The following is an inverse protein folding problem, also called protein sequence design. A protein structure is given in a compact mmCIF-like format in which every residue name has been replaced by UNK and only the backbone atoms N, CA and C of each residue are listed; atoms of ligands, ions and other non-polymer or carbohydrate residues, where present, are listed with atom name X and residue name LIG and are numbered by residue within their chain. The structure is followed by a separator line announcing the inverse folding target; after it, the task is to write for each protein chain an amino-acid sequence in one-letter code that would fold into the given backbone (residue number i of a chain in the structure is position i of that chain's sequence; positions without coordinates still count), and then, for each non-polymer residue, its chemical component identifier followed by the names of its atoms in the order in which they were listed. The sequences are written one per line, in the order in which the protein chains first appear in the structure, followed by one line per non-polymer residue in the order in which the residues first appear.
data_IF_216781138635
#
_entry.id   IF_216781138635
#
_cell.length_a   1.000
_cell.length_b   1.000
_cell.length_c   1.000
_cell.angle_alpha   90.00
_cell.angle_beta   90.00
_cell.angle_gamma   90.00
#
_symmetry.space_group_name_H-M   'P 1'
#
loop_
_entity.id
_entity.type
_entity.pdbx_description
1 polymer ?
#
# COMPACT_ATOMS: atom_id res chain seq x y z
N UNK A 1 -7.74 -11.34 9.80
CA UNK A 1 -7.95 -10.05 9.33
C UNK A 1 -7.38 -10.02 7.89
N UNK A 2 -8.02 -9.48 7.02
CA UNK A 2 -6.79 -9.58 5.76
C UNK A 2 -6.07 -7.69 5.41
N UNK A 3 -5.16 -7.97 4.52
CA UNK A 3 -4.54 -7.14 4.22
C UNK A 3 -5.45 -5.66 4.44
N UNK A 4 -6.50 -5.88 3.38
CA UNK A 4 -7.09 -4.71 3.09
C UNK A 4 -7.35 -4.16 4.28
N UNK A 5 -8.48 -5.19 5.50
CA UNK A 5 -8.81 -5.03 6.41
C UNK A 5 -8.06 -4.16 7.31
N UNK A 6 -6.69 -4.33 7.70
CA UNK A 6 -5.71 -3.95 8.18
C UNK A 6 -5.41 -2.63 8.07
N UNK A 7 -5.15 -2.40 7.16
CA UNK A 7 -4.79 -1.24 5.97
C UNK A 7 -6.14 0.14 6.38
N UNK A 8 -7.79 -0.52 6.44
CA UNK A 8 -8.34 0.23 6.61
C UNK A 8 -8.57 0.67 8.01
N UNK A 9 -8.00 -0.11 8.86
CA UNK A 9 -8.40 -0.25 10.44
C UNK A 9 -7.05 1.04 11.14
N UNK A 10 -6.12 0.69 10.48
CA UNK A 10 -4.87 1.46 10.65
C UNK A 10 -5.14 3.27 10.22
N UNK A 11 -5.59 3.39 8.80
CA UNK A 11 -5.61 4.49 8.33
C UNK A 11 -7.06 5.41 8.82
N UNK A 12 -7.79 4.75 9.96
CA UNK A 12 -9.19 5.04 10.29
C UNK A 12 -8.60 5.18 11.91
N UNK A 13 -7.38 4.94 12.46
CA UNK A 13 -7.12 5.25 13.89
C UNK A 13 -6.35 6.28 13.99
N UNK A 14 -6.93 7.29 14.68
CA UNK A 14 -6.31 8.83 15.02
C UNK A 14 -4.57 8.60 15.45
N UNK A 15 -4.24 7.11 15.87
CA UNK A 15 -2.98 7.31 16.43
C UNK A 15 -2.28 7.27 15.32
N UNK A 16 -2.60 7.16 13.74
CA UNK A 16 -1.69 6.91 12.50
C UNK A 16 -2.16 8.47 11.77
N UNK A 17 -2.39 9.32 12.27
CA UNK A 17 -2.89 10.70 11.65
C UNK A 17 -1.54 11.46 10.97
N UNK A 18 -1.45 11.20 9.51
CA UNK A 18 -0.56 11.75 8.72
C UNK A 18 0.30 10.65 7.93
N UNK A 19 -0.45 9.44 7.84
CA UNK A 19 0.02 7.74 7.38
C UNK A 19 -0.87 8.13 6.03
N UNK A 20 -0.11 7.69 4.93
CA UNK A 20 -0.71 7.61 3.68
C UNK A 20 -0.51 6.34 2.85
N UNK A 21 -0.99 5.65 1.69
CA UNK A 21 -1.07 4.49 1.72
C UNK A 21 -0.74 4.47 -0.21
N UNK A 22 0.37 3.71 -0.51
CA UNK A 22 0.55 3.77 -2.03
C UNK A 22 0.36 2.08 -2.13
N UNK A 23 -1.16 2.28 -2.91
CA UNK A 23 -1.38 0.72 -3.58
C UNK A 23 -0.71 0.44 -4.67
N UNK A 24 0.10 -0.59 -5.15
CA UNK A 24 0.66 -0.90 -6.65
C UNK A 24 0.64 -2.10 -7.30
N UNK A 25 0.07 -2.06 -8.57
CA UNK A 25 0.18 -3.25 -9.17
C UNK A 25 0.76 -3.13 -10.40
N UNK A 26 1.06 -3.70 -11.50
CA UNK A 26 2.18 -3.73 -12.16
C UNK A 26 1.11 -2.62 -13.66
N UNK A 27 0.18 -3.38 -13.74
CA UNK A 27 -0.67 -2.89 -14.55
C UNK A 27 -1.56 -1.74 -13.81
N UNK A 28 -1.88 -0.66 -13.59
CA UNK A 28 -2.48 0.44 -13.14
C UNK A 28 -4.10 0.84 -13.14
N UNK A 29 -4.75 0.18 -14.25
CA UNK A 29 -5.96 0.00 -14.17
C UNK A 29 -6.37 -1.36 -13.42
N UNK A 30 -5.69 -2.56 -13.07
CA UNK A 30 -6.36 -3.79 -13.10
C UNK A 30 -6.17 -3.81 -11.29
N UNK A 31 -5.84 -2.17 -10.57
CA UNK A 31 -6.15 -1.99 -9.29
C UNK A 31 -7.84 -1.69 -8.78
N UNK A 32 -8.33 -1.28 -9.91
CA UNK A 32 -10.04 -0.91 -10.13
C UNK A 32 -10.93 -1.93 -9.44
N UNK A 33 -10.36 -3.12 -9.86
CA UNK A 33 -11.48 -4.60 -9.64
C UNK A 33 -10.97 -5.59 -8.89
N UNK A 34 -9.41 -5.45 -8.11
CA UNK A 34 -8.58 -5.72 -7.03
C UNK A 34 -8.55 -5.38 -5.80
N UNK A 35 -7.53 -4.80 -5.84
CA UNK A 35 -7.06 -3.98 -4.50
C UNK A 35 -7.93 -2.80 -4.22
N UNK A 36 -8.42 -1.98 -4.85
CA UNK A 36 -9.63 -0.71 -4.80
C UNK A 36 -10.76 -1.58 -4.28
N UNK A 37 -11.18 -2.32 -4.98
CA UNK A 37 -12.55 -3.26 -4.54
C UNK A 37 -12.18 -4.15 -3.11
N UNK A 38 -11.33 -4.59 -2.82
CA UNK A 38 -11.15 -5.13 -1.68
C UNK A 38 -11.31 -4.00 -0.46
N UNK A 39 -10.30 -3.28 -0.45
CA UNK A 39 -10.13 -2.18 0.16
C UNK A 39 -11.24 -1.36 0.64
N UNK A 40 -12.33 -1.12 -0.42
CA UNK A 40 -13.65 -0.59 -0.49
C UNK A 40 -14.77 -1.24 0.40
N UNK A 41 -14.51 -2.91 -0.16
CA UNK A 41 -15.35 -3.99 0.80
C UNK A 41 -14.75 -4.13 2.25
N UNK A 42 -13.83 -3.52 2.68
CA UNK A 42 -13.14 -3.66 4.00
C UNK A 42 -13.85 -2.17 4.40
N UNK A 43 -13.90 -1.42 3.99
CA UNK A 43 -14.66 0.05 4.45
C UNK A 43 -15.92 -0.22 4.54
N UNK A 44 -16.76 -0.76 3.88
CA UNK A 44 -18.09 -1.74 3.84
C UNK A 44 -18.44 -2.38 5.41
N UNK A 45 -17.42 -3.01 5.27
CA UNK A 45 -17.12 -4.39 6.24
C UNK A 45 -17.24 -3.87 7.87
N UNK A 46 -16.40 -2.70 7.92
CA UNK A 46 -16.14 -2.34 9.05
C UNK A 46 -16.74 -1.21 9.56
N UNK A 47 -17.85 0.11 8.72
CA UNK A 47 -18.28 0.97 9.13
C UNK A 47 -19.75 0.65 9.19
N UNK A 48 -20.41 -0.17 8.10
CA UNK A 48 -21.86 -0.45 7.61
C UNK A 48 -22.17 0.66 6.58
N UNK A 49 -23.31 0.84 7.32
CA UNK A 49 -23.89 2.16 7.01
C UNK A 49 -23.48 3.11 6.88
N UNK A 50 -22.63 3.40 7.80
CA UNK A 50 -22.19 4.57 8.33
C UNK A 50 -20.46 4.73 7.37
N UNK A 51 -20.10 3.80 6.56
CA UNK A 51 -19.04 4.02 5.48
C UNK A 51 -19.00 5.42 4.79
N UNK A 52 -19.88 5.99 4.56
CA UNK A 52 -19.80 7.30 3.49
C UNK A 52 -19.86 8.55 4.80
N UNK A 53 -20.25 8.32 5.82
CA UNK A 53 -19.65 9.33 6.66
C UNK A 53 -18.10 9.31 7.44
N UNK A 54 -17.45 8.51 7.08
CA UNK A 54 -15.68 8.08 7.81
C UNK A 54 -14.82 8.23 6.59
N UNK A 55 -15.05 7.74 5.31
CA UNK A 55 -14.84 7.49 4.01
C UNK A 55 -15.34 8.02 2.82
N UNK A 56 -14.17 8.69 2.06
CA UNK A 56 -14.67 9.47 0.73
C UNK A 56 -14.12 8.09 -0.32
N UNK A 57 -14.96 8.39 -1.36
CA UNK A 57 -14.21 7.25 -2.64
C UNK A 57 -14.63 7.97 -3.49
N UNK A 58 -13.04 7.92 -4.57
CA UNK A 58 -12.77 9.00 -5.88
C UNK A 58 -12.90 7.85 -6.43
N UNK A 59 -13.55 7.87 -7.61
CA UNK A 59 -13.11 6.90 -8.78
C UNK A 59 -12.24 7.45 -10.47
N UNK A 60 -12.17 8.55 -10.03
CA UNK A 60 -11.65 9.14 -11.56
C UNK A 60 -10.57 10.41 -10.43
N UNK A 61 -8.95 10.37 -10.41
CA UNK A 61 -8.31 9.34 -10.22
C UNK A 61 -9.04 8.23 -8.82
N UNK A 62 -8.77 6.82 -8.57
CA UNK A 62 -9.27 6.02 -8.00
C UNK A 62 -8.46 6.46 -6.64
N UNK A 63 -8.99 7.04 -5.83
CA UNK A 63 -8.44 7.27 -4.33
C UNK A 63 -10.01 7.04 -2.94
N UNK A 64 -9.26 6.53 -1.92
CA UNK A 64 -9.73 6.48 -1.17
C UNK A 64 -9.02 7.70 0.31
N UNK A 65 -10.02 8.08 1.05
CA UNK A 65 -9.73 8.94 1.94
C UNK A 65 -10.79 9.06 3.23
N UNK A 66 -10.16 8.72 4.39
CA UNK A 66 -10.46 8.88 5.60
C UNK A 66 -10.90 10.11 5.93
N UNK A 67 -12.08 10.17 6.31
CA UNK A 67 -12.58 11.95 6.84
C UNK A 67 -12.44 12.15 8.05
N UNK A 68 -11.78 10.94 8.90
CA UNK A 68 -11.49 11.05 10.64
C UNK A 68 -10.03 11.35 10.60
N UNK A 69 -9.20 10.83 10.10
CA UNK A 69 -7.71 10.87 9.66
C UNK A 69 -6.96 12.08 9.07
N UNK A 70 -7.64 12.17 7.60
CA UNK A 70 -7.12 12.67 6.57
C UNK A 70 -6.42 11.78 5.91
N UNK A 71 -5.96 10.74 6.59
CA UNK A 71 -5.25 9.73 5.74
C UNK A 71 -6.03 9.31 3.98
N UNK A 72 -5.34 9.20 3.14
CA UNK A 72 -5.22 9.09 1.95
C UNK A 72 -4.55 7.63 1.12
N UNK A 73 -5.76 6.90 0.69
CA UNK A 73 -4.56 5.35 -0.40
C UNK A 73 -5.06 6.29 -1.70
N UNK A 74 -4.25 5.82 -2.53
CA UNK A 74 -3.94 6.22 -3.85
C UNK A 74 -3.50 5.13 -4.23
N UNK A 75 -3.59 5.14 -5.69
CA UNK A 75 -3.70 4.02 -6.76
C UNK A 75 -2.71 4.31 -8.03
N UNK A 76 -1.50 2.90 -8.07
CA UNK A 76 -0.34 3.01 -9.39
C UNK A 76 -0.12 2.30 -9.96
N UNK A 77 0.14 2.04 -11.33
CA UNK A 77 1.07 1.16 -11.46
C UNK A 77 2.65 1.64 -12.20
N UNK A 78 2.97 0.72 -13.02
CA UNK A 78 4.71 0.47 -12.41
C UNK A 78 5.26 -0.61 -14.38
N UNK A 79 4.50 -0.39 -15.07
CA UNK A 79 4.07 -0.86 -16.57
C UNK A 79 5.08 -0.77 -17.33
N UNK A 80 5.99 0.78 -16.95
CA UNK A 80 6.40 1.43 -18.03
C UNK A 80 7.09 2.67 -17.10
N UNK A 81 8.15 3.18 -17.89
CA UNK A 81 9.16 4.43 -16.96
C UNK A 81 7.99 5.70 -16.59
N UNK A 82 6.85 5.91 -17.63
CA UNK A 82 6.47 6.98 -17.34
C UNK A 82 5.32 6.79 -16.29
N UNK A 83 5.04 5.67 -15.82
CA UNK A 83 4.23 5.78 -14.31
C UNK A 83 5.24 5.71 -13.27
N UNK A 84 6.44 4.64 -13.52
CA UNK A 84 7.24 5.08 -12.16
C UNK A 84 8.00 6.66 -12.36
N UNK A 85 8.22 7.31 -13.25
CA UNK A 85 8.50 9.04 -12.63
C UNK A 85 6.73 9.55 -12.45
N UNK A 86 5.74 8.75 -12.45
CA UNK A 86 4.44 9.33 -11.79
C UNK A 86 4.89 8.77 -10.02
N UNK A 87 5.18 7.96 -9.90
CA UNK A 87 5.56 7.27 -8.97
C UNK A 87 6.65 8.10 -7.68
N UNK A 88 7.57 8.81 -8.49
CA UNK A 88 8.59 9.34 -7.77
C UNK A 88 8.12 10.51 -7.68
N UNK A 89 7.04 11.23 -8.40
CA UNK A 89 6.03 12.91 -8.07
C UNK A 89 5.07 12.64 -6.95
N UNK A 90 4.80 11.98 -6.38
CA UNK A 90 3.74 11.24 -5.45
C UNK A 90 4.30 12.31 -4.34
N UNK A 91 3.03 13.59 -4.09
CA UNK A 91 2.80 14.25 -2.91
C UNK A 91 1.84 14.21 -2.36
N UNK A 92 1.04 14.47 -0.97
CA UNK A 92 0.40 14.25 -0.30
C UNK A 92 0.09 16.11 0.39
N UNK A 93 -1.29 16.31 0.01
CA UNK A 93 -1.53 17.41 0.61
C UNK A 93 -1.44 17.36 2.66
N UNK A 94 -2.00 15.87 3.09
CA UNK A 94 -1.78 16.19 4.44
C UNK A 94 -0.91 14.75 4.75
N UNK A 95 -0.09 14.54 5.60
CA UNK A 95 1.15 13.69 5.95
C UNK A 95 2.33 13.60 4.82
N UNK A 96 2.19 11.85 4.71
CA UNK A 96 3.70 11.68 3.88
C UNK A 96 3.43 10.33 3.51
N UNK A 97 3.56 9.74 2.87
CA UNK A 97 3.91 8.70 2.05
C UNK A 97 4.43 7.29 3.27
N UNK A 98 4.15 6.21 3.96
CA UNK A 98 5.05 5.51 5.22
C UNK A 98 4.41 4.53 4.51
N UNK A 99 3.43 3.52 3.98
CA UNK A 99 2.93 2.49 3.30
C UNK A 99 2.67 2.09 1.93
N UNK A 100 3.54 1.24 1.59
CA UNK A 100 3.22 0.84 0.24
C UNK A 100 2.54 -0.87 0.09
N UNK A 101 1.68 -0.89 -0.23
CA UNK A 101 1.05 -2.13 -0.61
C UNK A 101 1.05 -2.65 -1.86
N UNK A 102 2.03 -3.59 -2.59
CA UNK A 102 2.82 -4.38 -4.00
C UNK A 102 1.31 -5.82 -3.82
N UNK A 103 0.40 -5.71 -4.87
CA UNK A 103 -0.36 -7.00 -5.01
C UNK A 103 0.34 -7.18 -6.02
N UNK A 104 -0.04 -9.10 -6.59
CA UNK A 104 0.79 -9.59 -7.22
C UNK A 104 1.98 -8.89 -7.47
N UNK A 105 3.33 -9.23 -6.22
CA UNK A 105 4.36 -8.77 -6.20
C UNK A 105 5.20 -9.54 -7.26
N UNK A 106 4.74 -10.87 -7.58
CA UNK A 106 5.49 -11.93 -8.60
C UNK A 106 5.59 -11.14 -9.98
N UNK A 107 4.82 -9.78 -10.73
CA UNK A 107 4.46 -9.29 -11.69
C UNK A 107 5.52 -8.19 -11.48
N UNK A 108 6.39 -7.80 -10.57
CA UNK A 108 7.01 -6.78 -9.84
C UNK A 108 8.32 -6.92 -10.58
N UNK A 109 9.05 -6.17 -11.29
CA UNK A 109 10.93 -6.22 -11.58
C UNK A 109 11.27 -5.73 -10.06
N UNK A 110 12.75 -5.98 -9.69
CA UNK A 110 12.89 -5.69 -8.51
C UNK A 110 13.43 -4.29 -8.30
N UNK A 111 13.78 -3.96 -10.10
CA UNK A 111 13.74 -2.13 -9.82
C UNK A 111 12.34 -1.39 -9.41
N UNK A 112 11.69 -2.44 -9.40
CA UNK A 112 10.47 -1.47 -9.51
C UNK A 112 10.02 -1.35 -7.66
N UNK A 113 10.74 -2.26 -6.98
CA UNK A 113 10.57 -2.09 -5.76
C UNK A 113 11.65 -1.12 -5.14
N UNK A 114 12.81 -1.42 -5.56
CA UNK A 114 13.76 -0.42 -5.60
C UNK A 114 13.37 1.02 -5.70
N UNK A 115 12.50 1.60 -6.67
CA UNK A 115 12.04 2.52 -6.78
C UNK A 115 11.08 3.08 -5.88
N UNK A 116 10.25 1.71 -5.31
CA UNK A 116 9.04 2.51 -3.82
C UNK A 116 9.99 2.51 -2.91
N UNK A 117 11.06 2.14 -2.30
CA UNK A 117 11.73 1.81 -1.65
C UNK A 117 12.47 3.16 -1.35
N UNK A 118 12.39 3.67 -2.31
CA UNK A 118 13.31 5.20 -2.44
C UNK A 118 12.50 6.55 -1.68
N UNK A 119 10.84 6.18 -2.12
CA UNK A 119 10.36 7.01 -1.39
C UNK A 119 9.69 6.82 0.00
N UNK A 120 10.35 5.94 0.85
CA UNK A 120 10.33 5.68 1.85
C UNK A 120 11.13 6.35 3.13
N UNK A 121 11.35 8.13 2.69
CA UNK A 121 12.52 7.88 3.47
C UNK A 121 12.46 9.00 4.30
N UNK A 122 13.58 9.81 5.23
CA UNK A 122 13.43 10.19 6.32
C UNK A 122 12.90 10.49 7.94
N UNK A 123 12.66 11.64 8.38
CA UNK A 123 12.41 11.31 9.83
C UNK A 123 10.96 11.43 10.01
N UNK A 124 10.27 10.96 10.36
CA UNK A 124 8.30 10.52 11.15
C UNK A 124 8.40 10.75 12.19
N UNK A 125 9.37 11.22 13.66
CA UNK A 125 9.11 11.99 14.42
C UNK A 125 8.63 13.26 14.44
N UNK A 126 8.80 14.05 14.06
CA UNK A 126 8.44 15.25 13.73
C UNK A 126 7.27 15.07 13.10
N UNK A 127 6.42 14.23 12.36
CA UNK A 127 5.05 14.09 11.98
C UNK A 127 3.86 13.73 12.68
N UNK A 128 4.79 12.54 13.41
CA UNK A 128 4.12 11.38 13.95
C UNK A 128 4.34 10.07 14.72
N UNK A 129 4.99 9.92 16.19
CA UNK A 129 5.85 9.14 16.17
C UNK A 129 5.43 7.74 16.53
N UNK A 130 4.04 7.55 16.09
CA UNK A 130 3.85 6.27 16.08
C UNK A 130 3.95 5.86 14.13
N UNK A 131 4.28 6.79 13.32
CA UNK A 131 4.54 6.06 11.82
C UNK A 131 5.63 5.51 11.71
N UNK A 132 5.45 4.50 10.93
CA UNK A 132 6.84 3.79 10.49
C UNK A 132 6.96 3.45 8.98
N UNK A 133 7.66 3.54 8.53
CA UNK A 133 7.63 2.49 6.82
C UNK A 133 7.72 1.11 6.71
N UNK A 134 7.03 1.07 5.87
CA UNK A 134 6.72 -0.74 5.73
C UNK A 134 6.34 -0.73 3.95
N UNK A 135 7.10 -1.44 3.47
CA UNK A 135 6.17 -1.91 2.21
C UNK A 135 5.40 -3.80 2.59
N UNK A 136 4.70 -3.77 1.94
CA UNK A 136 3.36 -4.83 2.12
C UNK A 136 3.99 -5.86 0.63
N UNK A 137 4.06 -6.85 0.87
CA UNK A 137 3.79 -7.36 -0.74
C UNK A 137 2.97 -9.00 -0.30
N UNK A 138 1.68 -9.05 -1.43
CA UNK A 138 1.02 -10.57 -1.63
C UNK A 138 1.08 -10.98 -3.16
N UNK A 139 1.38 -12.50 -2.62
CA UNK A 139 1.45 -13.15 -3.94
C UNK A 139 1.58 -13.96 -3.95
N UNK A 140 1.41 -15.00 -4.94
CA UNK A 140 1.02 -16.58 -4.65
C UNK A 140 2.71 -16.80 -4.84
N UNK A 141 2.82 -18.59 -4.50
CA UNK A 141 4.15 -19.30 -4.61
C UNK A 141 4.72 -18.64 -5.97
N UNK A 142 6.19 -18.42 -5.84
CA UNK A 142 6.99 -18.83 -7.46
C UNK A 142 7.95 -19.79 -7.31
N UNK A 143 8.60 -19.67 -8.37
CA UNK A 143 9.57 -20.54 -8.69
C UNK A 143 10.51 -20.47 -8.04
N UNK A 144 11.91 -21.16 -7.57
CA UNK A 144 12.84 -20.95 -6.59
C UNK A 144 13.73 -20.05 -7.46
N UNK A 145 13.75 -19.62 -8.86
CA UNK A 145 14.52 -18.51 -9.41
C UNK A 145 13.67 -17.19 -9.65
N UNK A 146 12.81 -17.29 -9.18
CA UNK A 146 12.25 -15.80 -9.02
C UNK A 146 12.87 -14.83 -8.06
N UNK A 147 13.42 -13.72 -8.34
CA UNK A 147 14.02 -12.36 -8.36
C UNK A 147 13.59 -12.56 -6.31
N UNK A 148 12.68 -12.71 -5.45
CA UNK A 148 11.58 -12.69 -4.81
C UNK A 148 12.05 -13.00 -3.83
N UNK A 149 12.40 -14.82 -4.32
CA UNK A 149 12.96 -15.93 -3.47
C UNK A 149 14.72 -15.12 -2.99
N UNK A 150 15.13 -14.80 -4.10
CA UNK A 150 16.69 -14.53 -3.49
C UNK A 150 17.10 -13.09 -2.51
N UNK A 151 15.90 -11.92 -3.15
CA UNK A 151 16.04 -10.63 -2.21
C UNK A 151 15.74 -11.04 -0.45
N UNK A 152 14.40 -11.66 -0.36
CA UNK A 152 13.45 -11.86 0.74
C UNK A 152 13.45 -13.05 1.30
N UNK A 153 13.42 -14.05 0.76
CA UNK A 153 13.71 -15.56 1.32
C UNK A 153 15.10 -16.07 1.77
N UNK A 154 16.54 -16.05 0.73
CA UNK A 154 17.05 -17.15 0.57
C UNK A 154 18.39 -16.13 1.68
N UNK A 155 18.03 -15.32 2.66
CA UNK A 155 19.04 -14.52 3.32
C UNK A 155 17.83 -14.02 4.41
N UNK A 156 18.36 -15.11 6.09
CA UNK A 156 17.63 -14.07 7.17
C UNK A 156 17.74 -12.53 7.35
N UNK A 157 17.00 -11.54 7.53
CA UNK A 157 17.07 -10.61 7.33
C UNK A 157 16.10 -9.79 8.61
N UNK A 158 16.33 -9.13 9.58
CA UNK A 158 15.74 -8.57 10.78
C UNK A 158 14.81 -7.98 10.11
N UNK A 159 14.86 -6.87 8.96
CA UNK A 159 13.65 -6.04 8.37
C UNK A 159 12.60 -6.76 7.67
N UNK A 160 12.63 -7.66 7.39
CA UNK A 160 11.96 -8.72 6.52
C UNK A 160 11.30 -9.79 7.13
N UNK A 161 9.72 -9.41 6.91
CA UNK A 161 8.84 -10.46 7.74
C UNK A 161 8.46 -11.51 7.01
N UNK A 162 8.82 -12.47 6.47
CA UNK A 162 7.43 -13.49 5.38
C UNK A 162 6.36 -14.26 6.41
N UNK A 163 5.29 -13.95 5.37
CA UNK A 163 4.14 -14.87 6.21
C UNK A 163 3.80 -16.09 5.41
N UNK A 164 3.30 -17.20 5.70
CA UNK A 164 2.50 -18.22 4.53
C UNK A 164 1.50 -18.11 4.87
N UNK A 165 0.02 -18.04 3.78
CA UNK A 165 -1.12 -18.23 4.79
C UNK A 165 -1.62 -19.50 3.87
N UNK A 166 -2.32 -20.27 4.30
CA UNK A 166 -2.86 -21.43 3.57
C UNK A 166 -4.62 -21.52 3.79
N UNK A 167 -5.20 -21.71 2.73
CA UNK A 167 -6.44 -21.29 2.78
C UNK A 167 -7.43 -22.78 3.58
#
# INVERSE_FOLDING_TARGET
MNIAQDYIAKLSDPAYTGANLLVVRKIEETNRDSTFAELQAAIYRMFGPYADRFWKVNLNPLALECKITGNRIIFRGVKDQRQREKVKSITFKNGKLVWIWCEEATELLSEDVDILDDRLRGNLNDLNPNLYYQITMTFNPVSATHWIKGRYFDKADPDVLAHHSTY
#
